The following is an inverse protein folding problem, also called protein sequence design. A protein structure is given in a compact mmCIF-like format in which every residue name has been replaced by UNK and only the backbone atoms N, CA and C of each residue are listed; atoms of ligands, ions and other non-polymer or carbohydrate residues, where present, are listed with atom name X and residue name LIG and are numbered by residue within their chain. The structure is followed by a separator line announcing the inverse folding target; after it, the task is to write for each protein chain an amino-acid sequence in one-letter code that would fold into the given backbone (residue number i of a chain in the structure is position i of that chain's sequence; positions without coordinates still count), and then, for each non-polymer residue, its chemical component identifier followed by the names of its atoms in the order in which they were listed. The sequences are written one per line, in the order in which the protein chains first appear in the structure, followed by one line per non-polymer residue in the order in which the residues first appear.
data_IF_425408657148
#
_entry.id   IF_425408657148
#
_cell.length_a   1.000
_cell.length_b   1.000
_cell.length_c   1.000
_cell.angle_alpha   90.00
_cell.angle_beta   90.00
_cell.angle_gamma   90.00
#
_symmetry.space_group_name_H-M   'P 1'
#
loop_
_entity.id
_entity.type
_entity.pdbx_description
1 polymer ?
#
# COMPACT_ATOMS: atom_id res chain seq x y z
N UNK A 1 -14.54 -49.33 -6.59
CA UNK A 1 -14.08 -49.07 -4.99
C UNK A 1 -12.88 -47.67 -5.17
N UNK A 2 -13.47 -46.94 -4.75
CA UNK A 2 -13.04 -45.64 -4.41
C UNK A 2 -12.27 -45.19 -3.96
N UNK A 3 -10.61 -44.99 -4.73
CA UNK A 3 -9.43 -44.26 -3.60
C UNK A 3 -9.80 -43.07 -3.49
N UNK A 4 -9.64 -42.38 -2.73
CA UNK A 4 -10.17 -40.94 -2.03
C UNK A 4 -8.81 -40.30 -1.83
N UNK A 5 -8.86 -39.54 -3.20
CA UNK A 5 -7.63 -37.75 -3.09
C UNK A 5 -7.71 -37.68 -1.64
N UNK A 6 -7.00 -37.34 -0.74
CA UNK A 6 -6.88 -36.48 0.21
C UNK A 6 -6.20 -35.41 0.32
N UNK A 7 -6.75 -34.93 0.39
CA UNK A 7 -6.53 -33.07 0.18
C UNK A 7 -6.31 -33.02 1.45
N UNK A 8 -4.92 -32.39 2.05
CA UNK A 8 -4.80 -31.89 3.36
C UNK A 8 -5.02 -30.46 3.55
N UNK A 9 -5.55 -30.18 4.74
CA UNK A 9 -5.78 -29.09 5.07
C UNK A 9 -4.86 -28.46 5.86
N UNK A 10 -4.12 -26.95 4.50
CA UNK A 10 -2.97 -26.76 5.34
C UNK A 10 -3.54 -25.95 6.31
N UNK A 11 -2.91 -25.86 7.60
CA UNK A 11 -3.68 -25.20 8.79
C UNK A 11 -3.43 -23.78 9.29
N UNK A 12 -3.82 -23.02 9.07
CA UNK A 12 -3.73 -21.27 9.09
C UNK A 12 -3.10 -20.64 10.44
N UNK A 13 -3.41 -22.01 11.21
CA UNK A 13 -2.01 -21.64 12.68
C UNK A 13 -0.51 -22.14 12.31
N UNK A 14 -0.40 -22.82 11.47
CA UNK A 14 1.21 -23.01 11.09
C UNK A 14 1.97 -22.04 10.47
N UNK A 15 1.02 -21.13 9.57
CA UNK A 15 1.55 -20.39 9.17
C UNK A 15 2.03 -18.85 10.13
N UNK A 16 1.37 -19.12 10.95
CA UNK A 16 1.68 -17.70 12.30
C UNK A 16 2.92 -18.36 13.31
N UNK A 17 3.60 -19.43 12.62
CA UNK A 17 4.57 -20.15 13.56
C UNK A 17 5.52 -20.71 12.99
N UNK A 18 5.73 -19.94 11.65
CA UNK A 18 6.52 -19.60 10.76
C UNK A 18 7.46 -18.74 10.79
N UNK A 19 9.05 -18.89 9.97
CA UNK A 19 9.75 -17.41 10.08
C UNK A 19 10.03 -16.90 8.62
N UNK A 20 8.23 -17.32 8.32
CA UNK A 20 7.93 -16.71 6.61
C UNK A 20 7.69 -15.67 6.98
N UNK A 21 7.78 -14.71 6.17
CA UNK A 21 7.00 -13.65 5.71
C UNK A 21 7.00 -13.10 4.65
N UNK A 22 5.73 -12.77 3.93
CA UNK A 22 5.66 -12.30 2.56
C UNK A 22 5.46 -10.63 2.45
N UNK A 23 6.58 -9.82 1.72
CA UNK A 23 6.40 -8.29 1.41
C UNK A 23 5.88 -8.16 0.22
N UNK A 24 4.59 -7.02 0.59
CA UNK A 24 3.58 -6.48 -0.94
C UNK A 24 4.03 -5.54 -0.59
N UNK A 25 4.30 -4.59 -1.89
CA UNK A 25 4.23 -3.27 -2.49
C UNK A 25 2.84 -3.22 -3.42
N UNK A 26 2.06 -2.23 -2.88
CA UNK A 26 0.73 -1.83 -4.20
C UNK A 26 0.65 -0.39 -4.46
N UNK A 27 0.84 0.13 -5.41
CA UNK A 27 1.15 1.61 -6.17
C UNK A 27 -0.04 2.14 -6.70
N UNK A 28 -1.06 2.93 -6.59
CA UNK A 28 -1.54 3.70 -7.37
C UNK A 28 -1.51 4.83 -7.76
N UNK A 29 -0.95 5.36 -9.37
CA UNK A 29 -1.36 7.34 -9.79
C UNK A 29 -2.88 7.38 -9.56
N UNK A 30 -3.03 7.91 -9.08
CA UNK A 30 -4.57 8.63 -9.14
C UNK A 30 -4.57 10.45 -9.64
N UNK A 31 -5.19 10.72 -10.75
CA UNK A 31 -5.75 11.95 -11.22
C UNK A 31 -5.80 12.68 -9.62
N UNK A 32 -5.46 14.06 -9.42
CA UNK A 32 -5.72 14.76 -8.58
C UNK A 32 -6.35 15.49 -8.42
N UNK A 33 -7.18 16.36 -9.88
CA UNK A 33 -7.74 16.86 -9.66
C UNK A 33 -9.35 16.21 -9.24
N UNK A 34 -9.79 17.51 -8.44
CA UNK A 34 -10.92 17.59 -7.72
C UNK A 34 -10.96 15.98 -6.19
N UNK A 35 -9.31 15.13 -6.50
CA UNK A 35 -9.32 14.23 -5.85
C UNK A 35 -10.00 13.69 -4.33
N UNK A 36 -10.63 13.35 -3.42
CA UNK A 36 -10.46 13.20 -2.31
C UNK A 36 -9.73 12.87 -1.68
N UNK A 37 -8.65 12.02 -2.02
CA UNK A 37 -8.11 10.87 -1.60
C UNK A 37 -7.04 11.58 -0.69
N UNK A 38 -6.31 12.59 -0.58
CA UNK A 38 -5.37 13.39 0.27
C UNK A 38 -6.14 13.62 1.34
N UNK A 39 -7.24 14.25 1.13
CA UNK A 39 -8.22 14.41 2.74
C UNK A 39 -8.36 13.25 3.20
N UNK A 40 -8.71 12.15 2.43
CA UNK A 40 -9.41 11.01 3.28
C UNK A 40 -8.30 10.57 3.85
N UNK A 41 -6.93 9.94 3.09
CA UNK A 41 -5.74 9.82 3.48
C UNK A 41 -5.50 10.28 5.03
N UNK A 42 -5.27 11.37 5.13
CA UNK A 42 -4.69 12.35 6.00
C UNK A 42 -5.70 11.86 7.30
N UNK A 43 -7.01 12.14 7.07
CA UNK A 43 -8.14 12.16 7.99
C UNK A 43 -7.95 10.46 8.73
N UNK A 44 -8.08 9.05 7.62
CA UNK A 44 -7.76 8.03 8.43
C UNK A 44 -6.78 7.83 8.80
N UNK A 45 -5.56 8.27 8.40
CA UNK A 45 -3.98 8.79 9.05
C UNK A 45 -4.31 9.09 10.40
N UNK A 46 -4.73 10.35 10.64
CA UNK A 46 -4.79 10.77 12.09
C UNK A 46 -5.65 9.70 12.88
N UNK A 47 -6.58 9.50 12.56
CA UNK A 47 -7.64 8.90 13.44
C UNK A 47 -7.64 7.62 13.94
N UNK A 48 -6.72 6.80 12.90
CA UNK A 48 -6.71 5.72 13.30
C UNK A 48 -5.60 5.18 14.29
N UNK A 49 -5.64 4.19 15.24
CA UNK A 49 -4.48 3.53 16.29
C UNK A 49 -4.04 2.72 15.67
N UNK A 50 -2.89 2.82 15.20
CA UNK A 50 -1.38 1.88 14.62
C UNK A 50 -0.62 1.41 15.51
N UNK A 51 -0.81 1.60 16.99
CA UNK A 51 -0.36 1.08 17.85
C UNK A 51 -1.05 -0.62 18.00
N UNK A 52 -2.25 -0.81 17.60
CA UNK A 52 -2.23 -1.70 17.86
C UNK A 52 -2.76 -2.67 16.56
N UNK A 53 -2.82 -4.29 16.07
CA UNK A 53 -3.32 -5.20 15.00
C UNK A 53 -4.49 -4.74 14.45
N UNK A 54 -5.58 -4.66 15.64
CA UNK A 54 -7.10 -4.06 14.88
C UNK A 54 -7.24 -2.64 14.15
N UNK A 55 -6.10 -2.25 14.82
CA UNK A 55 -6.14 -0.37 14.23
C UNK A 55 -5.14 -0.27 13.04
N UNK A 56 -4.08 -1.25 12.57
CA UNK A 56 -3.51 -1.18 11.63
C UNK A 56 -4.25 -1.86 10.38
N UNK A 57 -4.93 -2.97 10.86
CA UNK A 57 -6.14 -3.64 10.11
C UNK A 57 -7.08 -3.01 9.34
N UNK A 58 -7.32 -2.05 10.54
CA UNK A 58 -8.84 -0.54 10.17
C UNK A 58 -8.19 -0.11 8.91
N UNK A 59 -7.48 0.33 9.38
CA UNK A 59 -6.18 1.28 8.49
C UNK A 59 -6.14 0.66 7.35
N UNK A 60 -5.64 -0.47 6.64
CA UNK A 60 -5.24 -0.91 5.67
C UNK A 60 -6.76 -0.90 5.10
N UNK A 61 -7.60 -1.44 5.20
CA UNK A 61 -9.27 -1.75 4.74
C UNK A 61 -9.54 -0.44 4.60
N UNK A 62 -9.65 0.94 5.31
CA UNK A 62 -10.83 1.54 4.63
C UNK A 62 -9.61 2.37 4.07
N UNK A 63 -8.49 2.58 3.84
CA UNK A 63 -7.51 2.95 2.56
C UNK A 63 -7.48 2.01 1.55
N UNK A 64 -7.39 0.23 1.33
CA UNK A 64 -7.91 -0.59 0.07
C UNK A 64 -9.09 0.09 -0.07
N UNK A 65 -10.28 0.70 0.46
CA UNK A 65 -11.64 0.79 0.00
C UNK A 65 -11.66 2.08 -0.92
N UNK A 66 -11.15 3.18 0.08
CA UNK A 66 -10.58 4.11 -0.98
C UNK A 66 -10.20 4.41 -2.23
N UNK A 67 -9.06 3.37 -2.22
CA UNK A 67 -8.47 3.28 -3.59
C UNK A 67 -9.25 2.59 -4.34
N UNK A 68 -10.14 1.23 -4.29
CA UNK A 68 -11.57 0.81 -4.73
C UNK A 68 -12.49 1.90 -5.20
N UNK A 69 -12.82 3.38 -4.54
CA UNK A 69 -13.61 3.48 -5.08
C UNK A 69 -13.08 4.83 -5.74
N UNK A 70 -11.61 5.26 -5.65
CA UNK A 70 -11.07 6.08 -6.68
C UNK A 70 -10.86 5.45 -8.32
N UNK A 71 -11.48 4.45 -8.24
CA UNK A 71 -10.78 3.60 -9.48
C UNK A 71 -11.24 4.28 -10.97
N UNK A 72 -11.85 5.04 -10.98
CA UNK A 72 -12.38 5.77 -12.22
C UNK A 72 -11.42 6.68 -12.33
N UNK A 73 -10.32 7.02 -11.61
CA UNK A 73 -9.57 8.23 -11.79
C UNK A 73 -7.86 7.16 -11.64
N UNK A 74 -7.92 6.13 -11.64
CA UNK A 74 -6.36 5.90 -11.47
C UNK A 74 -6.00 5.77 -12.87
N UNK A 75 -4.58 6.36 -13.05
CA UNK A 75 -4.32 6.24 -14.03
C UNK A 75 -2.63 5.19 -14.24
N UNK A 76 -1.82 5.09 -13.82
CA UNK A 76 -0.85 4.09 -13.46
C UNK A 76 -1.06 3.64 -12.19
N UNK A 77 -0.42 1.97 -12.41
CA UNK A 77 -0.47 1.40 -11.34
C UNK A 77 0.88 0.11 -11.33
N UNK A 78 1.50 -0.17 -9.92
CA UNK A 78 2.45 -1.26 -10.15
C UNK A 78 2.04 -1.91 -8.48
N UNK A 79 2.69 -3.23 -8.55
CA UNK A 79 2.39 -4.06 -7.42
C UNK A 79 3.70 -5.47 -7.62
N UNK A 80 4.26 -5.45 -6.23
CA UNK A 80 4.70 -6.60 -6.11
C UNK A 80 4.43 -7.35 -5.03
N UNK A 81 5.12 -8.59 -4.90
CA UNK A 81 4.72 -9.77 -3.77
C UNK A 81 5.82 -10.44 -3.88
N UNK A 82 6.31 -10.36 -2.81
CA UNK A 82 7.62 -11.28 -2.54
C UNK A 82 7.81 -12.31 -1.03
N UNK A 83 7.75 -13.47 -0.97
CA UNK A 83 8.14 -14.50 0.09
C UNK A 83 9.36 -14.43 0.52
N UNK A 84 9.64 -14.69 1.94
CA UNK A 84 10.90 -14.87 2.12
C UNK A 84 11.05 -15.57 3.63
N UNK A 85 11.49 -16.64 3.14
CA UNK A 85 12.08 -18.06 4.78
C UNK A 85 12.52 -17.84 5.81
N UNK A 86 13.06 -16.54 5.70
CA UNK A 86 13.62 -15.70 7.56
C UNK A 86 12.92 -14.55 7.18
N UNK A 87 12.11 -14.37 8.39
CA UNK A 87 11.61 -12.77 8.95
C UNK A 87 12.91 -11.66 8.60
N UNK A 88 14.06 -11.77 9.20
CA UNK A 88 14.69 -10.65 9.12
C UNK A 88 15.26 -9.82 7.69
N UNK A 89 15.08 -11.37 6.65
CA UNK A 89 15.35 -10.72 5.04
C UNK A 89 14.32 -10.16 4.95
N UNK A 90 12.91 -10.28 5.17
CA UNK A 90 11.78 -9.56 4.97
C UNK A 90 11.44 -8.78 5.33
N UNK A 91 12.04 -7.94 6.24
CA UNK A 91 12.20 -7.11 7.01
C UNK A 91 13.08 -6.07 6.30
N UNK A 92 14.21 -6.47 6.60
CA UNK A 92 15.75 -5.73 5.51
C UNK A 92 14.84 -5.62 3.97
N UNK A 93 13.94 -5.85 3.34
CA UNK A 93 13.35 -5.74 2.20
C UNK A 93 12.03 -4.90 2.27
N UNK A 94 11.57 -4.95 3.64
CA UNK A 94 10.34 -3.85 3.60
C UNK A 94 11.06 -2.54 4.04
N UNK A 95 12.17 -2.31 4.84
CA UNK A 95 12.91 -1.18 5.43
C UNK A 95 13.05 -0.63 4.24
N UNK A 96 14.05 -1.42 3.03
CA UNK A 96 14.74 -1.34 1.74
C UNK A 96 13.55 -0.36 0.75
N UNK A 97 12.27 -0.79 0.68
CA UNK A 97 11.31 -0.75 -0.03
C UNK A 97 10.75 0.71 0.60
N UNK A 98 10.36 0.70 2.00
CA UNK A 98 9.78 1.84 2.51
C UNK A 98 10.80 3.26 2.33
N UNK A 99 12.27 3.62 2.89
CA UNK A 99 13.09 4.06 1.69
C UNK A 99 12.90 4.17 0.66
N UNK A 100 13.31 3.65 -0.35
CA UNK A 100 12.61 4.05 -1.04
C UNK A 100 11.43 4.79 -2.09
N UNK A 101 10.76 4.35 -1.69
CA UNK A 101 9.33 5.11 -1.56
C UNK A 101 9.36 6.71 -0.77
N UNK A 102 9.82 6.46 0.72
CA UNK A 102 9.99 7.96 1.46
C UNK A 102 11.13 8.97 0.87
N UNK A 103 11.69 8.21 -0.32
CA UNK A 103 13.01 9.48 -1.05
C UNK A 103 12.34 9.94 -1.92
N UNK A 104 11.09 9.93 -2.65
CA UNK A 104 10.29 10.10 -3.95
C UNK A 104 9.58 11.47 -3.08
N UNK A 105 9.65 12.18 -1.79
CA UNK A 105 8.63 12.85 -0.99
C UNK A 105 9.29 14.05 -1.51
N UNK A 106 8.77 15.46 -1.38
CA UNK A 106 8.89 16.35 -1.77
C UNK A 106 9.23 17.21 -0.38
N UNK A 107 8.38 16.62 0.83
CA UNK A 107 8.25 16.81 2.01
C UNK A 107 7.26 15.32 2.92
N UNK A 108 7.92 15.14 3.68
CA UNK A 108 6.87 13.79 4.75
C UNK A 108 6.41 15.19 5.76
N UNK A 109 5.40 15.47 5.54
CA UNK A 109 4.70 16.16 6.46
C UNK A 109 3.77 15.09 7.50
N UNK A 110 3.39 13.93 6.84
CA UNK A 110 2.58 13.44 8.34
C UNK A 110 2.81 11.68 8.44
N UNK A 111 2.98 11.40 9.49
CA UNK A 111 3.35 9.90 9.65
C UNK A 111 2.29 9.21 10.68
N UNK A 112 2.47 8.30 11.04
CA UNK A 112 1.54 7.66 12.06
C UNK A 112 2.37 6.22 12.33
N UNK A 113 3.04 6.32 13.48
CA UNK A 113 3.89 4.91 13.36
C UNK A 113 3.83 4.30 15.06
N UNK A 114 3.04 3.01 14.92
CA UNK A 114 3.27 2.83 16.84
C UNK A 114 1.77 3.62 17.40
N UNK A 115 0.77 4.10 16.47
CA UNK A 115 0.56 5.47 17.38
C UNK A 115 1.13 6.64 17.30
N UNK A 116 1.76 6.71 16.94
CA UNK A 116 2.81 8.20 17.17
C UNK A 116 2.52 8.92 15.90
N UNK A 117 1.72 9.66 15.93
CA UNK A 117 0.98 10.73 14.80
C UNK A 117 2.00 11.87 15.08
N UNK A 118 2.71 12.13 13.65
CA UNK A 118 4.01 13.52 13.91
C UNK A 118 2.80 14.03 12.47
N UNK A 119 2.58 15.39 12.68
CA UNK A 119 2.63 16.49 12.02
C UNK A 119 3.01 17.48 11.77
N UNK A 120 4.06 17.66 10.56
CA UNK A 120 4.30 19.54 10.34
C UNK A 120 3.76 19.88 9.59
N UNK A 121 3.29 21.06 9.66
CA UNK A 121 3.26 22.30 8.71
C UNK A 121 4.52 22.77 8.07
N UNK A 122 4.21 22.33 6.86
CA UNK A 122 5.31 23.22 5.87
C UNK A 122 4.43 24.44 4.74
N UNK A 123 5.03 25.08 4.57
CA UNK A 123 4.71 26.47 4.48
C UNK A 123 4.78 25.96 2.71
N UNK A 124 3.87 25.43 2.28
CA UNK A 124 3.56 24.91 0.88
C UNK A 124 3.73 26.05 -0.29
N UNK A 125 5.02 25.81 -1.57
CA UNK A 125 4.66 26.75 -2.31
C UNK A 125 3.68 26.53 -3.14
N UNK A 126 2.74 27.84 -3.62
CA UNK A 126 1.82 27.26 -4.15
C UNK A 126 1.91 26.95 -5.68
N UNK A 127 1.88 25.16 -5.88
CA UNK A 127 1.53 24.71 -7.22
C UNK A 127 0.54 25.66 -8.16
N UNK A 128 1.00 26.36 -8.91
CA UNK A 128 -0.38 26.85 -9.56
C UNK A 128 -0.86 25.36 -10.95
N UNK A 129 -0.15 24.20 -10.90
CA UNK A 129 -1.28 23.03 -11.53
C UNK A 129 -2.10 22.44 -10.43
N UNK A 130 -3.01 22.29 -10.90
CA UNK A 130 -3.97 21.45 -10.31
C UNK A 130 -4.34 19.74 -10.68
N UNK A 131 -3.78 19.53 -12.81
CA UNK A 131 -4.19 18.84 -13.49
C UNK A 131 -3.02 18.13 -13.30
N UNK A 132 -2.86 17.01 -12.33
CA UNK A 132 -1.40 16.02 -11.76
C UNK A 132 -2.18 15.44 -11.16
N UNK A 133 -0.92 14.22 -10.53
CA UNK A 133 -1.19 13.06 -9.64
C UNK A 133 -0.90 13.14 -8.35
N UNK A 134 -1.88 12.39 -7.80
CA UNK A 134 -1.65 11.35 -6.22
C UNK A 134 -1.07 9.87 -6.70
N UNK A 135 0.12 9.89 -5.91
CA UNK A 135 0.44 8.27 -6.06
C UNK A 135 0.40 7.54 -4.31
N UNK A 136 -0.26 6.59 -4.68
CA UNK A 136 -0.60 5.95 -3.01
C UNK A 136 -0.10 4.64 -3.01
N UNK A 137 0.99 4.51 -2.08
CA UNK A 137 2.06 3.03 -1.57
C UNK A 137 1.15 2.24 -0.72
N UNK A 138 0.71 1.19 -0.67
CA UNK A 138 0.78 0.29 0.36
C UNK A 138 1.42 -0.87 0.69
N UNK A 139 2.30 -0.76 1.38
CA UNK A 139 3.34 -1.50 1.49
C UNK A 139 2.84 -2.50 2.91
N UNK A 140 3.04 -3.92 2.62
CA UNK A 140 2.50 -4.44 3.85
C UNK A 140 3.73 -5.75 3.98
N UNK A 141 3.65 -6.75 5.44
CA UNK A 141 4.14 -8.13 5.83
C UNK A 141 3.41 -8.33 6.25
N UNK A 142 2.73 -9.82 5.46
CA UNK A 142 1.95 -11.02 6.00
C UNK A 142 2.95 -12.14 6.30
N UNK A 143 1.99 -12.98 7.34
CA UNK A 143 2.31 -14.24 7.58
C UNK A 143 2.13 -15.07 6.58
N UNK A 144 1.41 -15.06 5.10
CA UNK A 144 1.70 -16.17 3.99
C UNK A 144 3.00 -16.51 3.83
N UNK A 145 2.97 -17.96 3.70
CA UNK A 145 4.08 -18.97 2.72
C UNK A 145 4.47 -18.50 1.42
N UNK A 146 3.51 -17.69 0.47
CA UNK A 146 3.61 -17.46 -0.79
C UNK A 146 3.03 -16.09 -0.96
N UNK A 147 3.61 -15.49 -2.23
CA UNK A 147 3.48 -14.38 -3.02
C UNK A 147 1.76 -14.44 -2.83
N UNK A 148 1.22 -13.23 -2.61
CA UNK A 148 0.15 -12.70 -2.46
C UNK A 148 -0.24 -12.89 -3.99
N UNK A 149 0.39 -12.62 -4.77
CA UNK A 149 0.02 -12.61 -6.32
C UNK A 149 1.79 -13.01 -7.48
N UNK A 150 1.59 -13.16 -8.46
CA UNK A 150 3.11 -13.44 -8.94
C UNK A 150 3.12 -11.82 -9.82
N UNK A 151 2.24 -11.74 -10.85
CA UNK A 151 2.13 -10.53 -11.72
C UNK A 151 1.01 -10.11 -11.84
N UNK A 152 1.06 -8.28 -11.66
CA UNK A 152 -0.27 -7.61 -12.18
C UNK A 152 0.35 -6.21 -13.35
N UNK A 153 -0.24 -6.76 -14.89
CA UNK A 153 -0.18 -6.48 -15.74
C UNK A 153 -1.56 -5.44 -16.42
N UNK A 154 -2.25 -5.71 -15.70
CA UNK A 154 -3.89 -5.20 -16.29
C UNK A 154 -4.50 -4.57 -15.18
N UNK A 155 -4.97 -3.46 -15.45
CA UNK A 155 -5.87 -2.48 -14.33
C UNK A 155 -6.80 -3.45 -13.56
N UNK A 156 -8.01 -4.70 -14.22
CA UNK A 156 -8.78 -5.08 -13.61
C UNK A 156 -7.79 -6.62 -12.73
N UNK A 157 -6.68 -6.91 -12.77
CA UNK A 157 -5.88 -7.71 -11.88
C UNK A 157 -5.22 -6.72 -10.54
N UNK A 158 -5.31 -5.59 -10.87
CA UNK A 158 -4.92 -4.72 -9.85
C UNK A 158 -6.21 -4.33 -8.46
N UNK A 159 -7.04 -4.01 -9.52
CA UNK A 159 -8.49 -4.13 -8.59
C UNK A 159 -8.88 -5.02 -7.71
N UNK A 160 -8.57 -6.95 -8.66
CA UNK A 160 -8.99 -7.82 -7.90
C UNK A 160 -7.34 -8.16 -6.24
N UNK A 161 -6.81 -7.45 -6.74
CA UNK A 161 -5.86 -7.51 -5.98
C UNK A 161 -6.00 -6.81 -4.34
N UNK A 162 -6.51 -5.16 -4.65
CA UNK A 162 -7.01 -4.59 -3.92
C UNK A 162 -8.18 -5.58 -3.07
N UNK A 163 -9.46 -6.15 -4.23
CA UNK A 163 -10.40 -6.94 -3.35
C UNK A 163 -9.91 -8.22 -2.32
N UNK A 164 -8.64 -9.03 -2.86
CA UNK A 164 -8.01 -9.60 -2.23
C UNK A 164 -7.56 -9.29 -0.57
N UNK A 165 -6.97 -8.31 -0.69
CA UNK A 165 -6.28 -7.60 0.36
C UNK A 165 -7.81 -7.30 1.64
N UNK A 166 -8.86 -6.30 0.84
CA UNK A 166 -9.93 -6.46 1.67
C UNK A 166 -10.25 -8.18 2.31
N UNK A 167 -10.36 -8.90 1.76
CA UNK A 167 -10.56 -10.52 2.33
C UNK A 167 -9.30 -11.06 3.52
N UNK A 168 -8.40 -10.12 3.39
CA UNK A 168 -7.12 -10.92 4.35
C UNK A 168 -7.78 -11.09 5.77
N UNK A 169 -7.11 -12.19 6.37
CA UNK A 169 -7.36 -12.39 7.72
C UNK A 169 -6.67 -11.26 8.67
N UNK A 170 -7.23 -10.50 9.59
CA UNK A 170 -6.48 -10.03 10.34
C UNK A 170 -4.99 -10.27 11.13
N UNK A 171 -5.58 -11.47 11.52
CA UNK A 171 -3.94 -12.49 12.15
C UNK A 171 -2.87 -12.31 11.11
N UNK A 172 -2.97 -12.44 9.69
CA UNK A 172 -1.45 -12.33 9.02
C UNK A 172 -1.38 -10.80 8.98
N UNK A 173 -1.58 -9.77 9.34
CA UNK A 173 -1.22 -8.35 8.90
C UNK A 173 -0.29 -8.82 10.12
N UNK A 174 1.31 -8.48 9.91
CA UNK A 174 2.31 -8.50 10.48
C UNK A 174 2.75 -6.30 10.83
N UNK A 175 2.55 -6.08 9.99
CA UNK A 175 3.13 -4.40 9.60
C UNK A 175 2.42 -4.18 8.57
N UNK A 176 2.83 -2.79 8.50
CA UNK A 176 1.58 -1.78 7.66
C UNK A 176 2.00 -0.69 7.53
N UNK A 177 2.79 -0.09 6.21
CA UNK A 177 2.88 1.08 6.07
C UNK A 177 2.32 1.39 4.75
N UNK A 178 1.39 3.17 5.08
CA UNK A 178 0.53 3.79 4.08
C UNK A 178 1.53 5.26 3.99
N UNK A 179 1.42 4.77 2.80
CA UNK A 179 2.09 5.85 1.90
C UNK A 179 1.52 6.73 0.78
N UNK A 180 1.85 8.47 0.78
CA UNK A 180 1.19 8.81 -0.25
C UNK A 180 2.35 10.33 -0.72
N UNK A 181 2.34 10.43 -1.63
CA UNK A 181 3.09 11.73 -2.45
C UNK A 181 2.28 12.44 -3.62
N UNK A 182 1.53 13.22 -3.32
CA UNK A 182 2.59 14.53 -2.58
C UNK A 182 1.12 14.61 -0.99
N UNK A 183 1.86 15.28 0.06
CA UNK A 183 0.84 14.39 1.59
C UNK A 183 -0.37 16.16 1.71
N UNK A 184 0.41 17.20 0.75
CA UNK A 184 -0.18 18.45 1.43
C UNK A 184 -1.40 18.46 -0.23
N UNK A 185 -2.68 18.91 0.69
CA UNK A 185 -3.97 18.81 -0.40
C UNK A 185 -3.85 20.14 -1.56
N UNK A 186 -2.95 21.00 -1.73
CA UNK A 186 -2.70 22.40 -2.65
C UNK A 186 -1.35 21.39 -3.27
N UNK A 187 -0.51 20.64 -3.41
CA UNK A 187 -0.04 19.77 -4.13
C UNK A 187 0.03 18.99 -5.11
N UNK A 188 0.53 18.73 -5.79
CA UNK A 188 0.62 17.60 -7.23
C UNK A 188 1.66 17.27 -6.96
N UNK A 189 1.82 15.91 -8.13
CA UNK A 189 2.84 15.45 -8.93
C UNK A 189 2.44 15.84 -10.29
N UNK A 190 3.11 16.47 -11.25
CA UNK A 190 3.54 16.71 -12.37
C UNK A 190 3.69 15.54 -12.80
N UNK A 191 3.26 15.90 -14.54
CA UNK A 191 3.44 14.06 -15.61
C UNK A 191 5.26 13.62 -15.59
N UNK A 192 5.87 14.55 -15.27
CA UNK A 192 7.63 14.79 -15.56
C UNK A 192 8.08 13.83 -13.78
N UNK A 193 7.39 14.37 -13.07
CA UNK A 193 7.94 14.26 -11.50
C UNK A 193 6.98 12.10 -11.54
N UNK A 194 5.97 12.21 -11.76
CA UNK A 194 5.70 11.09 -11.72
C UNK A 194 6.57 10.25 -12.85
N UNK A 195 6.91 10.50 -14.25
CA UNK A 195 7.73 9.45 -14.84
C UNK A 195 9.06 9.68 -14.41
N UNK A 196 9.58 10.86 -13.76
CA UNK A 196 10.94 10.85 -12.98
C UNK A 196 10.99 9.79 -11.77
N UNK A 197 9.86 9.71 -10.62
CA UNK A 197 10.11 9.12 -9.81
C UNK A 197 9.18 7.53 -9.66
N UNK A 198 8.38 8.01 -10.37
CA UNK A 198 7.75 6.27 -10.31
C UNK A 198 7.19 5.82 -11.86
N UNK A 199 8.44 6.17 -12.89
CA UNK A 199 8.44 5.99 -14.03
C UNK A 199 8.54 4.15 -14.14
N UNK A 200 8.69 2.79 -13.04
CA UNK A 200 8.42 1.58 -13.03
C UNK A 200 6.72 1.60 -12.79
N UNK A 201 6.12 2.51 -13.05
CA UNK A 201 4.25 2.12 -12.49
C UNK A 201 3.86 2.15 -14.12
N UNK A 202 3.20 0.89 -14.40
CA UNK A 202 2.61 0.76 -15.75
C UNK A 202 1.38 1.79 -16.17
N UNK A 203 1.37 2.54 -17.14
CA UNK A 203 0.08 3.31 -17.29
C UNK A 203 -1.31 2.10 -17.77
N UNK A 204 -2.42 3.08 -17.22
CA UNK A 204 -3.43 3.03 -17.96
C UNK A 204 -4.01 2.44 -19.38
N UNK A 205 -4.18 1.93 -20.41
CA UNK A 205 -4.39 2.28 -21.34
C UNK A 205 -6.00 2.30 -21.85
#
# INVERSE_FOLDING_TARGET
MTESDQVTPTTVSDELSNDVMTVTRLQVAIAAAESPAQSALTKLTLETDTSTPAGLFDLLQQVTQLLLEQRDTWTHFGASSESFEAIAAAEERFNQLSLQERAKFSAETLTNVDGVVRQKTEQAEPKTETDGYLVVTLLLGTAHDAPLFTEVTQVDQMRDRLQTILMLDPAYLLVLEVLWTPQQTDEVLSAAELETYFGDLGAIA
#
